data_IF_767080190109
#
_entry.id   IF_767080190109
#
_cell.length_a   1.000
_cell.length_b   1.000
_cell.length_c   1.000
_cell.angle_alpha   90.00
_cell.angle_beta   90.00
_cell.angle_gamma   90.00
#
_symmetry.space_group_name_H-M   'P 1'
#
loop_
_entity.id
_entity.type
_entity.pdbx_description
1 polymer ?
#
# COMPACT_ATOMS: atom_id res chain seq x y z
N UNK A 1 -8.75 -11.36 -2.98
CA UNK A 1 -9.40 -10.04 -2.03
C UNK A 1 -8.82 -8.97 -3.14
N UNK A 2 -7.65 -8.43 -2.66
CA UNK A 2 -7.03 -7.43 -3.36
C UNK A 2 -7.68 -7.08 -4.91
N UNK A 3 -7.63 -7.96 -5.45
CA UNK A 3 -8.29 -7.77 -6.53
C UNK A 3 -9.77 -7.54 -6.99
N UNK A 4 -10.47 -7.10 -5.88
CA UNK A 4 -12.13 -7.09 -5.29
C UNK A 4 -12.04 -5.67 -5.01
N UNK A 5 -11.24 -5.54 -3.56
CA UNK A 5 -10.97 -4.23 -2.90
C UNK A 5 -10.80 -3.33 -3.62
N UNK A 6 -9.29 -3.13 -4.45
CA UNK A 6 -8.70 -2.19 -5.04
C UNK A 6 -9.03 -1.88 -6.11
N UNK A 7 -10.30 -1.99 -7.17
CA UNK A 7 -10.97 -2.21 -7.97
C UNK A 7 -12.12 -1.11 -7.35
N UNK A 8 -12.76 -1.91 -6.28
CA UNK A 8 -14.32 -0.96 -5.24
C UNK A 8 -13.64 0.02 -4.76
N UNK A 9 -12.46 0.51 -4.56
CA UNK A 9 -11.78 1.42 -4.30
C UNK A 9 -11.67 2.57 -5.04
N UNK A 10 -11.56 2.29 -6.54
CA UNK A 10 -11.02 3.05 -7.92
C UNK A 10 -10.12 2.77 -7.36
N UNK A 11 -9.38 2.44 -7.17
CA UNK A 11 -7.34 2.03 -7.45
C UNK A 11 -6.90 0.82 -8.50
N UNK A 12 -6.47 1.51 -9.13
CA UNK A 12 -5.66 0.59 -10.62
C UNK A 12 -4.24 0.54 -10.19
N UNK A 13 -4.04 -1.17 -10.20
CA UNK A 13 -2.32 -1.58 -10.27
C UNK A 13 -1.68 -0.96 -11.55
N UNK A 14 -0.65 -0.60 -10.68
CA UNK A 14 0.81 0.30 -11.28
C UNK A 14 1.62 -0.18 -11.48
N UNK A 15 2.37 -0.94 -12.55
CA UNK A 15 2.56 -1.52 -13.20
C UNK A 15 4.45 -1.34 -12.94
N UNK A 16 4.91 -0.04 -13.01
CA UNK A 16 5.78 0.64 -12.62
C UNK A 16 6.27 0.78 -11.31
N UNK A 17 5.35 1.07 -10.79
CA UNK A 17 5.66 1.29 -9.09
C UNK A 17 5.83 -0.47 -8.62
N UNK A 18 5.08 -0.88 -9.31
CA UNK A 18 5.10 -3.10 -8.78
C UNK A 18 6.42 -3.20 -9.35
N UNK A 19 7.10 -2.85 -10.83
CA UNK A 19 8.53 -3.35 -11.05
C UNK A 19 9.39 -2.70 -10.20
N UNK A 20 8.91 -1.21 -9.90
CA UNK A 20 10.52 -1.15 -8.95
C UNK A 20 10.76 -1.54 -7.49
N UNK A 21 9.06 -1.88 -6.57
CA UNK A 21 9.21 -2.50 -5.56
C UNK A 21 9.38 -3.90 -5.34
N UNK A 22 9.17 -4.23 -6.70
CA UNK A 22 8.84 -5.75 -6.43
C UNK A 22 7.60 -6.52 -5.36
N UNK A 23 6.82 -5.39 -5.66
CA UNK A 23 5.06 -5.48 -4.58
C UNK A 23 4.18 -4.91 -5.36
N UNK A 24 2.94 -5.34 -5.65
CA UNK A 24 1.80 -4.68 -6.30
C UNK A 24 1.28 -3.70 -5.21
N UNK A 25 1.60 -2.76 -6.17
CA UNK A 25 1.14 -1.59 -5.79
C UNK A 25 0.21 -0.70 -6.42
N UNK A 26 -0.93 0.15 -5.54
CA UNK A 26 -1.83 0.88 -6.13
C UNK A 26 -1.89 1.94 -5.48
N UNK A 27 -2.43 3.23 -6.45
CA UNK A 27 -2.46 4.91 -6.02
C UNK A 27 -3.58 4.60 -5.24
N UNK A 28 -3.86 5.73 -4.52
CA UNK A 28 -4.72 5.21 -3.97
C UNK A 28 -5.59 7.21 -4.77
N UNK A 29 -6.49 7.76 -4.31
CA UNK A 29 -6.82 8.89 -4.48
C UNK A 29 -6.86 9.96 -3.48
N UNK A 30 -6.50 9.55 -1.83
CA UNK A 30 -6.02 10.33 -0.98
C UNK A 30 -4.56 10.47 -0.56
N UNK A 31 -4.02 10.65 -1.65
CA UNK A 31 -2.20 10.84 -1.62
C UNK A 31 -1.50 9.50 -1.01
N UNK A 32 -2.27 8.99 -1.01
CA UNK A 32 -1.56 7.68 -0.66
C UNK A 32 -1.15 6.49 -1.57
N UNK A 33 -0.40 5.36 -1.44
CA UNK A 33 0.18 4.12 -2.24
C UNK A 33 0.02 3.15 -1.10
N UNK A 34 -0.89 1.82 -1.95
CA UNK A 34 -1.48 0.60 -1.29
C UNK A 34 -0.36 -0.16 -1.90
N UNK A 35 0.21 -0.99 -0.89
CA UNK A 35 1.04 -2.15 -1.01
C UNK A 35 0.51 -3.10 -0.86
N UNK A 36 0.66 -4.97 -1.16
CA UNK A 36 0.27 -5.69 -0.90
C UNK A 36 1.21 -6.43 -0.10
N UNK A 37 1.60 -6.34 1.14
CA UNK A 37 2.52 -7.77 2.09
C UNK A 37 1.96 -8.77 2.15
N UNK A 38 1.74 -10.43 1.86
CA UNK A 38 1.05 -11.48 1.79
C UNK A 38 1.67 -12.47 2.86
N UNK A 39 0.86 -12.29 3.74
CA UNK A 39 0.19 -13.39 4.75
C UNK A 39 -0.99 -12.76 4.96
N UNK A 40 -1.27 -11.70 5.29
CA UNK A 40 -2.26 -11.21 6.42
C UNK A 40 -3.37 -10.24 5.55
N UNK A 41 -3.39 -10.34 4.71
CA UNK A 41 -4.19 -9.95 3.39
C UNK A 41 -5.03 -8.54 3.78
N UNK A 42 -3.41 -7.78 3.97
CA UNK A 42 -3.52 -6.26 4.64
C UNK A 42 -2.86 -5.64 3.32
N UNK A 43 -3.12 -4.17 3.05
CA UNK A 43 -2.26 -3.06 2.49
C UNK A 43 -1.54 -2.66 3.69
N UNK A 44 -0.43 -2.38 3.21
CA UNK A 44 0.39 -1.29 3.84
C UNK A 44 0.13 0.24 3.37
N UNK A 45 -0.04 1.12 3.77
CA UNK A 45 -0.63 2.59 3.56
C UNK A 45 0.55 2.78 3.36
N UNK A 46 1.30 3.64 2.06
CA UNK A 46 2.56 4.52 2.13
C UNK A 46 1.79 5.74 1.45
N UNK A 47 2.99 7.00 1.89
CA UNK A 47 2.71 8.39 1.70
C UNK A 47 3.64 8.06 0.31
N UNK A 48 2.57 8.70 -0.80
CA UNK A 48 3.02 8.58 -2.01
C UNK A 48 4.29 9.15 -2.55
N UNK A 49 4.16 10.81 -2.29
CA UNK A 49 5.42 11.65 -2.37
C UNK A 49 6.73 10.96 -1.55
N UNK A 50 6.58 10.61 -0.81
CA UNK A 50 8.24 10.46 -0.07
C UNK A 50 8.53 8.56 0.15
N UNK A 51 7.36 7.85 -0.11
CA UNK A 51 7.37 6.28 -0.21
C UNK A 51 7.86 5.94 1.33
N UNK A 52 7.43 6.69 2.41
CA UNK A 52 7.33 6.35 3.98
C UNK A 52 5.80 5.67 4.72
N UNK A 53 6.42 4.07 4.63
CA UNK A 53 5.17 3.74 5.46
C UNK A 53 4.41 4.52 6.31
N UNK A 54 3.33 4.23 6.87
CA UNK A 54 2.09 4.84 7.57
C UNK A 54 1.64 3.76 8.42
N UNK A 55 1.23 3.25 7.83
CA UNK A 55 1.15 1.62 8.98
C UNK A 55 0.09 0.23 8.02
N UNK A 56 -0.35 -0.31 7.96
CA UNK A 56 -1.22 -1.30 7.59
C UNK A 56 -2.70 -0.73 7.79
N UNK A 57 -3.36 -1.56 6.64
CA UNK A 57 -4.81 -0.75 6.69
C UNK A 57 -5.41 -2.40 6.22
N UNK A 58 -6.78 -3.12 6.86
CA UNK A 58 -7.33 -4.09 6.51
C UNK A 58 -8.32 -3.86 4.93
N UNK A 59 -8.44 -4.94 4.51
CA UNK A 59 -9.36 -5.12 3.29
C UNK A 59 -10.04 -4.43 3.03
N UNK A 60 -10.82 -3.97 4.48
CA UNK A 60 -12.07 -3.04 4.62
C UNK A 60 -11.92 -1.72 4.67
N UNK A 61 -10.22 -1.33 4.08
CA UNK A 61 -9.95 0.12 4.11
C UNK A 61 -9.65 0.87 5.82
N UNK A 62 -9.72 0.14 6.66
CA UNK A 62 -10.03 0.22 8.11
C UNK A 62 -8.50 0.27 8.52
N UNK A 63 -7.63 1.11 8.93
CA UNK A 63 -6.25 1.36 10.02
C UNK A 63 -6.33 -0.03 11.12
N UNK A 64 -5.24 0.08 10.88
CA UNK A 64 -4.49 -1.11 12.15
C UNK A 64 -3.69 -0.41 13.15
N UNK A 65 -4.38 -0.37 14.45
CA UNK A 65 -3.68 0.07 15.36
C UNK A 65 -2.19 -0.20 15.26
N UNK A 66 -1.26 0.53 15.65
CA UNK A 66 0.02 0.08 15.93
C UNK A 66 0.75 -0.75 14.80
N UNK A 67 0.35 -0.35 14.04
CA UNK A 67 1.44 -1.20 12.50
C UNK A 67 2.49 -0.64 12.24
N UNK A 68 2.41 0.47 12.44
CA UNK A 68 3.32 1.68 12.21
C UNK A 68 4.70 1.21 12.38
N UNK A 69 5.67 0.77 11.05
CA UNK A 69 6.97 0.48 11.67
C UNK A 69 8.17 1.72 11.52
N UNK A 70 8.81 2.05 12.33
CA UNK A 70 9.57 2.89 12.39
C UNK A 70 11.26 2.60 11.81
N UNK A 71 11.26 1.46 11.31
CA UNK A 71 12.39 1.18 10.91
C UNK A 71 12.70 1.57 9.35
N UNK A 72 11.90 1.50 8.86
CA UNK A 72 11.68 2.05 7.59
C UNK A 72 12.11 0.62 6.11
N UNK A 73 12.00 -0.37 6.72
CA UNK A 73 12.09 -1.41 5.48
C UNK A 73 11.17 -1.75 5.05
N UNK A 74 10.13 -1.33 5.18
CA UNK A 74 8.81 -0.83 4.39
C UNK A 74 8.62 0.16 3.54
N UNK A 75 9.42 0.96 3.41
CA UNK A 75 9.59 2.52 2.35
C UNK A 75 9.60 1.65 0.95
N UNK A 76 8.55 2.68 0.59
CA UNK A 76 8.52 2.43 -1.06
C UNK A 76 9.82 3.09 -2.12
N UNK A 77 9.93 2.76 -2.88
CA UNK A 77 10.66 3.36 -4.34
C UNK A 77 9.69 4.54 -4.85
N UNK A 78 9.00 5.70 -5.10
CA UNK A 78 8.71 6.05 -5.68
C UNK A 78 8.80 7.27 -6.72
N UNK A 79 10.27 6.92 -7.03
CA UNK A 79 10.62 7.59 -8.50
C UNK A 79 11.59 6.31 -8.96
#
# INVERSE_FOLDING_TARGET
MVEQVAPSNGMVKNNKLTGINNRDGYPGNDGHLYTVDTPYGRFEQVNAQTGKLRGEIDMGMMPISYSMDKSGRHDLKVK
#
